data_IF_852819479099
#
_entry.id   IF_852819479099
#
_cell.length_a   1.000
_cell.length_b   1.000
_cell.length_c   1.000
_cell.angle_alpha   90.00
_cell.angle_beta   90.00
_cell.angle_gamma   90.00
#
_symmetry.space_group_name_H-M   'P 1'
#
loop_
_entity.id
_entity.type
_entity.pdbx_description
1 polymer ?
#
# COMPACT_ATOMS: atom_id res chain seq x y z
N UNK A 1 7.49 18.76 19.83
CA UNK A 1 6.54 17.57 20.01
C UNK A 1 6.91 16.79 18.49
N UNK A 2 7.80 15.75 18.45
CA UNK A 2 8.64 15.83 17.20
C UNK A 2 7.64 14.80 16.33
N UNK A 3 6.81 15.10 15.35
CA UNK A 3 6.32 13.97 14.47
C UNK A 3 7.41 13.48 13.54
N UNK A 4 7.60 12.19 13.57
CA UNK A 4 8.48 11.33 13.09
C UNK A 4 7.78 11.29 11.53
N UNK A 5 6.88 12.04 10.72
CA UNK A 5 6.76 12.17 9.55
C UNK A 5 7.82 13.84 8.73
N UNK A 6 8.49 14.59 9.80
CA UNK A 6 9.12 15.54 9.39
C UNK A 6 10.48 14.88 9.35
N UNK A 7 10.86 14.15 9.86
CA UNK A 7 12.36 13.43 9.62
C UNK A 7 12.30 11.92 8.22
N UNK A 8 11.44 11.76 8.13
CA UNK A 8 11.44 10.28 7.22
C UNK A 8 10.80 11.01 5.60
N UNK A 9 11.47 10.95 4.84
CA UNK A 9 11.90 10.83 3.64
C UNK A 9 10.96 10.65 2.51
N UNK A 10 10.00 9.50 3.04
CA UNK A 10 8.71 8.87 2.60
C UNK A 10 7.83 8.67 3.59
N UNK A 11 6.80 9.83 4.10
CA UNK A 11 6.20 9.43 5.16
C UNK A 11 4.89 8.79 4.88
N UNK A 12 3.97 8.09 5.22
CA UNK A 12 2.94 7.53 5.38
C UNK A 12 1.86 7.92 6.25
N UNK A 13 0.59 8.34 5.55
CA UNK A 13 -0.78 9.09 6.26
C UNK A 13 -0.83 7.69 7.53
N UNK A 14 -2.26 8.20 8.06
CA UNK A 14 -2.33 7.18 9.24
C UNK A 14 -3.10 6.46 8.85
N UNK A 15 -3.87 5.91 7.72
CA UNK A 15 -4.26 5.20 6.83
C UNK A 15 -3.52 4.11 6.38
N UNK A 16 -1.55 3.94 6.32
CA UNK A 16 -1.05 3.19 5.58
C UNK A 16 -0.72 3.61 4.45
N UNK A 17 -1.24 4.61 3.90
CA UNK A 17 -1.00 4.98 2.19
C UNK A 17 0.05 6.39 2.04
N UNK A 18 0.94 5.98 0.84
CA UNK A 18 1.92 6.89 0.74
C UNK A 18 0.93 7.61 -0.75
N UNK A 19 0.91 8.60 -0.18
CA UNK A 19 0.63 9.59 -1.54
C UNK A 19 1.23 10.30 -2.65
N UNK A 20 2.59 10.51 -2.42
CA UNK A 20 3.11 10.73 -3.69
C UNK A 20 3.01 9.53 -4.22
N UNK A 21 2.94 8.23 -3.85
CA UNK A 21 3.62 7.00 -4.53
C UNK A 21 2.58 6.32 -4.92
N UNK A 22 1.40 6.38 -4.60
CA UNK A 22 -0.04 5.71 -4.78
C UNK A 22 -0.36 4.64 -4.04
N UNK A 23 0.38 4.62 -3.05
CA UNK A 23 0.49 2.97 -2.45
C UNK A 23 -0.52 3.14 -1.16
N UNK A 24 -1.00 2.06 -1.05
CA UNK A 24 -0.56 0.58 -1.94
C UNK A 24 -1.44 0.45 -2.96
N UNK A 25 -1.04 0.08 -4.09
CA UNK A 25 -1.65 0.01 -5.54
C UNK A 25 -2.28 -1.56 -5.90
N UNK A 26 -2.87 -1.75 -6.86
CA UNK A 26 -3.71 -3.08 -7.00
C UNK A 26 -3.00 -3.64 -8.00
N UNK A 27 -2.23 -5.01 -7.75
CA UNK A 27 -1.59 -5.82 -8.37
C UNK A 27 -1.88 -6.31 -9.44
N UNK A 28 -0.76 -6.60 -10.91
CA UNK A 28 -1.56 -6.84 -12.04
C UNK A 28 -1.85 -8.54 -11.76
N UNK A 29 -2.57 -8.95 -12.94
CA UNK A 29 -3.12 -10.33 -13.13
C UNK A 29 -1.69 -10.99 -12.98
N UNK A 30 -1.13 -10.77 -13.81
CA UNK A 30 0.26 -11.84 -13.86
C UNK A 30 0.92 -11.90 -13.19
N UNK A 31 1.45 -10.55 -12.10
CA UNK A 31 1.72 -11.10 -10.53
C UNK A 31 1.29 -11.54 -9.77
N UNK A 32 -0.26 -11.82 -10.16
CA UNK A 32 -1.03 -12.42 -9.08
C UNK A 32 -1.13 -13.90 -9.55
N UNK A 33 -0.70 -14.25 -10.59
CA UNK A 33 -1.04 -15.70 -11.64
C UNK A 33 0.29 -16.40 -11.21
N UNK A 34 1.52 -15.45 -11.22
CA UNK A 34 3.09 -15.89 -11.09
C UNK A 34 3.63 -16.84 -9.91
N UNK A 35 2.61 -15.65 -8.56
CA UNK A 35 2.61 -16.17 -7.63
C UNK A 35 1.42 -16.86 -6.90
N UNK A 36 0.88 -17.67 -7.62
CA UNK A 36 0.07 -18.57 -7.24
C UNK A 36 -1.08 -17.60 -5.97
N UNK A 37 -1.35 -16.83 -6.24
CA UNK A 37 -2.24 -15.75 -5.07
C UNK A 37 -3.72 -15.76 -6.15
N UNK A 38 -4.73 -15.89 -4.94
CA UNK A 38 -5.69 -15.89 -5.35
C UNK A 38 -6.53 -14.87 -4.73
N UNK A 39 -6.77 -12.65 -5.02
CA UNK A 39 -7.44 -11.86 -4.23
C UNK A 39 -9.09 -12.46 -4.12
N UNK A 40 -9.77 -13.00 -2.78
CA UNK A 40 -10.65 -12.94 -2.62
C UNK A 40 -10.93 -11.53 -1.83
N UNK A 41 -12.49 -11.16 -2.67
CA UNK A 41 -13.48 -10.54 -2.00
C UNK A 41 -14.17 -10.82 -0.67
N UNK A 42 -13.42 -10.12 0.21
CA UNK A 42 -14.05 -10.09 1.47
C UNK A 42 -16.03 -9.53 1.59
N UNK A 43 -17.05 -10.82 1.74
CA UNK A 43 -17.96 -10.53 1.65
C UNK A 43 -18.22 -8.89 2.66
N UNK A 44 -19.06 -8.11 2.44
CA UNK A 44 -19.46 -7.29 3.07
C UNK A 44 -20.36 -7.40 4.85
#
# INVERSE_FOLDING_TARGET
KDNIREITLFPMNQNAQDLLMGAPSTPHETQLKELNIKVLEKKK
#
